data_IF_265827705429
#
_entry.id   IF_265827705429
#
_cell.length_a   1.000
_cell.length_b   1.000
_cell.length_c   1.000
_cell.angle_alpha   90.00
_cell.angle_beta   90.00
_cell.angle_gamma   90.00
#
_symmetry.space_group_name_H-M   'P 1'
#
loop_
_entity.id
_entity.type
_entity.pdbx_description
1 polymer ?
#
# COMPACT_ATOMS: atom_id res chain seq x y z
N UNK A 1 23.89 19.83 -20.26
CA UNK A 1 24.68 19.01 -19.33
C UNK A 1 23.44 18.72 -18.37
N UNK A 2 23.20 17.31 -17.85
CA UNK A 2 22.33 17.01 -17.78
C UNK A 2 22.60 17.06 -15.89
N UNK A 3 21.30 17.43 -14.89
CA UNK A 3 21.05 17.03 -13.81
C UNK A 3 20.17 16.15 -13.58
N UNK A 4 20.23 15.08 -13.49
CA UNK A 4 18.91 14.27 -12.20
C UNK A 4 19.08 14.73 -11.18
N UNK A 5 18.18 14.75 -10.25
CA UNK A 5 17.71 14.02 -9.04
C UNK A 5 16.28 13.67 -9.08
N UNK A 6 16.69 12.44 -9.35
CA UNK A 6 15.71 11.40 -8.91
C UNK A 6 15.48 11.02 -7.00
N UNK A 7 15.03 11.94 -6.59
CA UNK A 7 14.52 11.95 -5.54
C UNK A 7 13.44 11.57 -4.90
N UNK A 8 13.63 9.84 -4.34
CA UNK A 8 12.74 8.68 -3.57
C UNK A 8 12.88 9.58 -2.45
N UNK A 9 11.45 10.75 -2.16
CA UNK A 9 11.61 11.18 -1.00
C UNK A 9 11.05 9.88 0.30
N UNK A 10 11.96 9.91 1.63
CA UNK A 10 11.50 8.66 2.37
C UNK A 10 10.29 9.74 3.60
N UNK A 11 9.55 9.08 3.02
CA UNK A 11 7.93 9.50 3.91
C UNK A 11 8.50 9.49 5.07
N UNK A 12 8.41 10.42 6.14
CA UNK A 12 8.04 9.99 7.50
C UNK A 12 6.64 9.30 8.17
N UNK A 13 6.89 7.99 8.49
CA UNK A 13 5.79 7.11 8.64
C UNK A 13 4.96 8.00 10.16
N UNK A 14 4.09 8.70 9.52
CA UNK A 14 2.69 9.22 10.49
C UNK A 14 1.17 9.11 9.31
N UNK A 15 0.11 9.25 10.24
CA UNK A 15 -1.27 9.10 9.45
C UNK A 15 -1.34 10.19 8.24
N UNK A 16 -0.58 11.17 8.11
CA UNK A 16 -0.12 12.03 7.16
C UNK A 16 0.62 10.99 5.44
N UNK A 17 1.33 10.21 5.48
CA UNK A 17 1.98 9.66 5.01
C UNK A 17 1.12 8.72 4.06
N UNK A 18 0.28 7.63 4.80
CA UNK A 18 -0.48 6.64 4.65
C UNK A 18 -1.57 7.18 3.78
N UNK A 19 -2.13 8.75 3.88
CA UNK A 19 -3.05 9.19 3.23
C UNK A 19 -2.54 10.33 2.17
N UNK A 20 -1.50 10.50 2.16
CA UNK A 20 -0.54 11.14 0.86
C UNK A 20 -0.79 9.81 -0.44
N UNK A 21 -0.32 8.83 0.36
CA UNK A 21 0.13 7.04 -0.80
C UNK A 21 -1.43 6.98 -1.34
N UNK A 22 -2.65 7.12 -0.11
CA UNK A 22 -3.63 6.57 -0.35
C UNK A 22 -3.98 7.78 -1.70
N UNK A 23 -3.98 8.93 -1.46
CA UNK A 23 -4.41 9.75 -2.69
C UNK A 23 -3.81 9.82 -3.86
N UNK A 24 -2.20 10.14 -3.61
CA UNK A 24 -1.31 10.37 -4.64
C UNK A 24 -1.02 9.26 -5.91
N UNK A 25 -1.22 8.00 -5.13
CA UNK A 25 -1.13 6.38 -5.51
C UNK A 25 -2.03 5.83 -5.90
N UNK A 26 -3.26 5.74 -5.16
CA UNK A 26 -4.40 5.29 -5.56
C UNK A 26 -5.36 6.02 -6.01
N UNK A 27 -5.73 7.29 -5.84
CA UNK A 27 -6.85 8.05 -6.20
C UNK A 27 -7.76 8.31 -5.38
N UNK A 28 -7.79 7.75 -3.84
CA UNK A 28 -9.17 7.65 -2.82
C UNK A 28 -8.51 9.10 -2.31
N UNK A 29 -9.79 9.62 -1.96
CA UNK A 29 -9.54 10.89 -0.83
C UNK A 29 -9.43 10.43 0.58
N UNK A 30 -10.27 9.52 0.76
CA UNK A 30 -9.93 9.25 2.07
C UNK A 30 -10.43 7.91 2.37
N UNK A 31 -10.09 7.39 3.79
CA UNK A 31 -9.95 6.09 3.98
C UNK A 31 -11.24 5.57 4.23
N UNK A 32 -12.10 4.34 4.05
CA UNK A 32 -13.22 3.96 4.67
C UNK A 32 -13.31 2.85 5.59
N UNK A 33 -14.21 3.04 6.59
CA UNK A 33 -14.50 2.24 7.83
C UNK A 33 -13.35 1.81 8.72
N UNK A 34 -12.76 0.77 9.05
CA UNK A 34 -11.31 0.64 9.80
C UNK A 34 -10.12 0.58 9.04
N UNK A 35 -9.97 0.83 7.77
CA UNK A 35 -8.76 0.88 6.67
C UNK A 35 -7.83 1.54 7.66
N UNK A 36 -7.91 3.11 8.14
CA UNK A 36 -7.13 3.62 8.51
C UNK A 36 -6.27 3.16 10.07
N UNK A 37 -7.54 2.71 10.92
CA UNK A 37 -6.48 2.25 12.36
C UNK A 37 -5.84 0.64 12.13
N UNK A 38 -6.26 -0.24 10.86
CA UNK A 38 -5.45 -1.50 10.40
C UNK A 38 -3.94 -1.10 9.96
N UNK A 39 -4.08 0.11 8.84
CA UNK A 39 -2.78 0.63 8.30
C UNK A 39 -1.58 1.11 9.21
N UNK A 40 -2.29 1.65 10.46
CA UNK A 40 -1.29 2.72 11.36
C UNK A 40 -1.03 1.33 12.60
N UNK A 41 -1.47 0.18 12.39
CA UNK A 41 -1.16 -0.46 13.55
C UNK A 41 -0.13 -1.84 12.93
N UNK A 42 -0.53 -1.88 11.89
CA UNK A 42 0.35 -2.79 10.81
C UNK A 42 1.82 -1.68 10.25
N UNK A 43 1.36 -0.41 10.05
CA UNK A 43 2.17 0.14 9.50
C UNK A 43 3.54 0.64 10.81
N UNK A 44 2.65 0.80 11.97
CA UNK A 44 3.68 0.45 13.14
C UNK A 44 4.51 -0.48 13.58
N UNK A 45 4.71 -1.58 13.05
CA UNK A 45 5.00 -3.01 13.07
C UNK A 45 3.90 -4.18 13.58
N UNK A 46 2.76 -3.99 14.52
CA UNK A 46 1.95 -4.74 15.18
C UNK A 46 0.99 -5.76 14.08
N UNK A 47 1.27 -7.20 14.27
CA UNK A 47 0.22 -8.10 14.08
C UNK A 47 -1.17 -7.83 13.58
N UNK A 48 -1.88 -8.42 12.76
CA UNK A 48 -3.13 -7.85 12.68
C UNK A 48 -4.51 -9.49 12.07
N UNK A 49 -5.39 -9.63 12.49
CA UNK A 49 -6.29 -10.65 11.55
C UNK A 49 -7.28 -9.22 11.19
N UNK A 50 -7.76 -9.63 10.07
CA UNK A 50 -8.71 -8.44 9.18
C UNK A 50 -9.60 -9.04 8.48
N UNK A 51 -10.98 -9.21 9.26
CA UNK A 51 -12.28 -9.63 8.67
C UNK A 51 -12.89 -8.43 7.67
N UNK A 52 -12.85 -8.57 6.38
CA UNK A 52 -13.69 -7.50 5.33
C UNK A 52 -13.98 -8.30 4.51
N UNK A 53 -15.21 -7.41 4.38
CA UNK A 53 -15.96 -8.60 2.52
C UNK A 53 -14.87 -8.08 1.49
N UNK A 54 -15.62 -9.39 0.43
CA UNK A 54 -14.33 -8.48 -1.11
C UNK A 54 -15.49 -7.41 -1.41
N UNK A 55 -14.19 -6.72 -1.98
CA UNK A 55 -14.79 -5.14 -2.23
C UNK A 55 -14.64 -4.03 -1.42
N UNK A 56 -14.24 -4.43 0.30
CA UNK A 56 -14.05 -3.51 1.29
C UNK A 56 -12.41 -3.01 1.21
N UNK A 57 -11.60 -3.55 0.27
CA UNK A 57 -10.55 -2.87 -0.09
C UNK A 57 -9.55 -3.37 1.24
N UNK A 58 -9.34 -4.87 1.17
CA UNK A 58 -8.87 -5.35 2.08
C UNK A 58 -7.15 -5.47 1.60
N UNK A 59 -6.79 -5.20 0.53
CA UNK A 59 -5.87 -5.30 -0.40
C UNK A 59 -4.79 -3.62 0.29
N UNK A 60 -5.86 -2.47 0.33
CA UNK A 60 -4.86 -1.49 0.96
C UNK A 60 -4.63 -1.56 2.12
N UNK A 61 -4.90 -2.20 3.17
CA UNK A 61 -4.38 -2.40 4.13
C UNK A 61 -3.15 -2.82 4.03
N UNK A 62 -2.45 -3.84 3.55
CA UNK A 62 -1.36 -4.00 3.65
C UNK A 62 -0.56 -3.84 2.33
N UNK A 63 -0.87 -3.26 1.07
CA UNK A 63 -0.54 -2.06 0.39
C UNK A 63 0.33 -1.18 0.85
N UNK A 64 -0.55 0.28 1.25
CA UNK A 64 -0.13 1.06 1.61
C UNK A 64 1.17 0.97 2.93
N UNK A 65 0.85 -0.44 4.03
CA UNK A 65 2.03 -0.42 4.71
C UNK A 65 3.32 -0.69 3.97
N UNK A 66 3.42 -1.35 2.99
CA UNK A 66 4.46 -1.69 2.18
C UNK A 66 4.93 -0.82 1.41
N UNK A 67 4.44 0.67 1.19
CA UNK A 67 5.13 1.36 0.59
C UNK A 67 5.64 2.39 1.62
N UNK A 68 4.50 2.52 2.50
CA UNK A 68 5.77 3.24 3.63
C UNK A 68 6.37 3.08 4.51
N UNK A 69 6.90 1.47 4.84
CA UNK A 69 8.30 0.82 5.44
C UNK A 69 9.32 0.54 4.27
N UNK A 70 10.34 0.73 4.64
CA UNK A 70 11.82 0.25 4.35
C UNK A 70 11.86 -1.53 3.52
N UNK A 71 12.13 -1.24 2.43
CA UNK A 71 11.99 -3.25 2.64
C UNK A 71 10.87 -3.39 1.34
N UNK A 72 10.48 -5.02 1.17
CA UNK A 72 9.56 -5.46 0.17
C UNK A 72 8.52 -5.99 1.00
N UNK A 73 7.41 -6.07 0.40
CA UNK A 73 6.03 -6.41 1.39
C UNK A 73 6.17 -8.09 0.36
N UNK A 74 5.51 -9.24 1.53
CA UNK A 74 5.56 -10.47 1.08
C UNK A 74 4.00 -10.74 0.93
N UNK A 75 3.73 -10.80 -0.01
CA UNK A 75 2.29 -11.50 0.13
C UNK A 75 1.74 -12.90 -0.84
N UNK A 76 1.43 -13.55 0.20
CA UNK A 76 0.88 -15.02 0.48
C UNK A 76 -0.69 -15.29 -0.47
N UNK A 77 -0.90 -16.13 -1.76
CA UNK A 77 -2.00 -16.08 -1.88
C UNK A 77 -2.45 -17.40 -2.38
N UNK A 78 -3.06 -17.82 -2.28
CA UNK A 78 -3.48 -19.28 -3.01
C UNK A 78 -3.95 -19.49 -4.17
N UNK A 79 -3.85 -18.20 -4.89
CA UNK A 79 -4.55 -18.18 -6.34
C UNK A 79 -3.79 -17.57 -7.26
N UNK A 80 -2.97 -18.23 -8.42
CA UNK A 80 -2.11 -17.05 -9.57
C UNK A 80 -2.75 -16.32 -10.21
N UNK A 81 -4.10 -16.53 -10.48
CA UNK A 81 -5.08 -15.32 -11.36
C UNK A 81 -5.15 -14.20 -10.72
N UNK A 82 -5.18 -14.28 -8.78
CA UNK A 82 -5.23 -13.41 -8.46
C UNK A 82 -3.94 -12.65 -7.89
N UNK A 83 -3.18 -13.51 -8.11
CA UNK A 83 -1.48 -12.85 -7.86
C UNK A 83 -1.57 -11.58 -9.33
N UNK A 84 -1.84 -12.45 -10.42
CA UNK A 84 -1.30 -11.45 -11.66
C UNK A 84 -2.27 -10.52 -11.74
N UNK A 85 -3.42 -10.23 -11.28
CA UNK A 85 -4.35 -9.45 -11.56
C UNK A 85 -3.83 -8.14 -10.46
N UNK A 86 -3.50 -8.32 -9.20
CA UNK A 86 -2.85 -7.82 -8.44
C UNK A 86 -1.54 -6.97 -8.55
N UNK A 87 -0.83 -7.38 -9.27
CA UNK A 87 0.59 -7.29 -9.95
C UNK A 87 0.37 -6.03 -10.77
N UNK A 88 -0.69 -6.48 -12.16
CA UNK A 88 -1.20 -5.56 -13.15
C UNK A 88 -1.09 -4.31 -12.38
N UNK A 89 -2.41 -4.36 -11.47
CA UNK A 89 -2.88 -3.31 -10.93
C UNK A 89 -2.08 -2.27 -10.68
N UNK A 90 -0.97 -2.76 -9.53
CA UNK A 90 0.05 -1.83 -8.83
C UNK A 90 0.93 -1.70 -9.97
N UNK A 91 1.26 -2.02 -10.81
CA UNK A 91 2.39 -1.80 -11.51
C UNK A 91 1.62 -0.39 -12.84
N UNK A 92 0.32 -0.71 -13.13
CA UNK A 92 -0.25 0.31 -13.99
C UNK A 92 -0.41 1.83 -12.78
N UNK A 93 -0.52 1.67 -11.41
CA UNK A 93 -0.25 2.95 -10.79
C UNK A 93 1.31 3.17 -10.80
N UNK A 94 2.29 2.76 -11.32
CA UNK A 94 3.70 3.01 -10.98
C UNK A 94 4.54 2.05 -9.71
N UNK A 95 3.70 1.28 -9.10
CA UNK A 95 4.32 0.86 -7.96
C UNK A 95 4.91 -0.19 -8.74
N UNK A 96 6.19 -0.87 -8.13
CA UNK A 96 6.94 -2.08 -8.27
C UNK A 96 6.61 -3.17 -7.78
N UNK A 97 5.82 -4.18 -8.32
CA UNK A 97 5.42 -5.24 -7.97
C UNK A 97 5.59 -6.39 -8.89
N UNK A 98 5.74 -7.55 -8.55
CA UNK A 98 6.52 -9.20 -9.21
C UNK A 98 5.88 -10.16 -8.94
#
# INVERSE_FOLDING_TARGET
MKIEQNSVSTVAVGKSGALEILRDVFGYPAFRGAQAEIIDHIGSGGDALVLMPTGGGKSLCYQIPALLRPGCAIVVSPLIALMQDQVDALTQLGVKAA
#
